data_IF_500489543991
#
_entry.id   IF_500489543991
#
_cell.length_a   1.000
_cell.length_b   1.000
_cell.length_c   1.000
_cell.angle_alpha   90.00
_cell.angle_beta   90.00
_cell.angle_gamma   90.00
#
_symmetry.space_group_name_H-M   'P 1'
#
loop_
_entity.id
_entity.type
_entity.pdbx_description
1 polymer ?
#
# COMPACT_ATOMS: atom_id res chain seq x y z
N UNK A 1 -7.01 -31.51 -50.16
CA UNK A 1 -7.15 -31.90 -48.55
C UNK A 1 -6.42 -30.75 -47.96
N UNK A 2 -7.29 -29.78 -46.98
CA UNK A 2 -6.97 -28.65 -46.32
C UNK A 2 -6.43 -29.18 -44.79
N UNK A 3 -5.34 -28.86 -44.80
CA UNK A 3 -4.72 -28.81 -43.48
C UNK A 3 -5.48 -27.90 -42.53
N UNK A 4 -5.87 -27.77 -41.96
CA UNK A 4 -6.87 -26.64 -40.85
C UNK A 4 -5.64 -27.10 -39.77
N UNK A 5 -4.27 -25.30 -39.20
CA UNK A 5 -3.53 -25.52 -38.54
C UNK A 5 -4.76 -24.76 -37.48
N UNK A 6 -4.47 -25.86 -36.52
CA UNK A 6 -5.22 -25.33 -35.25
C UNK A 6 -3.92 -24.63 -34.47
N UNK A 7 -4.63 -22.93 -34.36
CA UNK A 7 -3.38 -22.77 -33.61
C UNK A 7 -4.19 -22.06 -32.01
N UNK A 8 -2.91 -23.38 -31.21
CA UNK A 8 -3.86 -22.95 -29.68
C UNK A 8 -3.21 -21.99 -29.35
N UNK A 9 -4.08 -21.07 -29.27
CA UNK A 9 -3.54 -19.93 -27.88
C UNK A 9 -3.37 -20.54 -26.82
N UNK A 10 -1.90 -20.25 -26.18
CA UNK A 10 -1.29 -20.77 -24.89
C UNK A 10 -2.02 -19.26 -24.31
N UNK A 11 -3.15 -19.28 -23.70
CA UNK A 11 -3.13 -18.30 -22.51
C UNK A 11 -2.39 -18.46 -21.52
N UNK A 12 -1.62 -17.51 -21.69
CA UNK A 12 -0.53 -17.29 -20.26
C UNK A 12 -1.24 -16.64 -19.69
N UNK A 13 -1.74 -17.48 -18.45
CA UNK A 13 -2.05 -16.93 -17.11
C UNK A 13 -1.36 -16.23 -16.31
N UNK A 14 -1.56 -14.65 -16.22
CA UNK A 14 -1.08 -13.95 -15.72
C UNK A 14 -0.35 -14.33 -14.42
N UNK A 15 0.93 -13.86 -13.57
CA UNK A 15 1.50 -14.82 -12.62
C UNK A 15 0.25 -14.71 -11.16
N UNK A 16 0.19 -15.76 -10.48
CA UNK A 16 -0.64 -15.10 -9.33
C UNK A 16 0.49 -15.55 -7.97
N UNK A 17 0.32 -14.54 -7.17
CA UNK A 17 1.10 -14.25 -6.22
C UNK A 17 1.13 -15.66 -5.24
N UNK A 18 2.28 -16.27 -4.68
CA UNK A 18 1.76 -16.75 -3.00
C UNK A 18 1.75 -16.43 -1.83
N UNK A 19 0.57 -17.00 -1.40
CA UNK A 19 0.42 -16.25 -0.17
C UNK A 19 1.77 -16.64 1.42
N UNK A 20 2.13 -15.96 1.94
CA UNK A 20 3.51 -15.97 2.51
C UNK A 20 3.80 -15.27 3.79
N UNK A 21 3.92 -16.58 5.03
CA UNK A 21 4.27 -15.79 6.20
C UNK A 21 5.50 -15.82 6.68
N UNK A 22 5.83 -14.09 7.95
CA UNK A 22 6.86 -14.22 8.50
C UNK A 22 6.76 -14.12 10.07
N UNK A 23 7.14 -14.10 11.11
CA UNK A 23 7.14 -14.00 12.26
C UNK A 23 7.90 -12.90 12.72
N UNK A 24 7.13 -11.50 12.85
CA UNK A 24 8.24 -10.65 13.35
C UNK A 24 7.60 -9.77 14.49
N UNK A 25 8.17 -9.61 15.52
CA UNK A 25 7.64 -9.31 16.92
C UNK A 25 6.77 -9.86 17.68
N UNK A 26 6.66 -10.99 18.00
CA UNK A 26 5.98 -12.05 18.05
C UNK A 26 4.11 -11.83 17.24
N UNK A 27 4.29 -11.57 15.79
CA UNK A 27 3.03 -11.56 15.20
C UNK A 27 3.41 -12.08 13.61
N UNK A 28 2.47 -12.87 13.33
CA UNK A 28 2.06 -13.38 12.03
C UNK A 28 2.09 -12.84 11.12
N UNK A 29 3.11 -12.06 9.92
CA UNK A 29 3.37 -10.72 9.05
C UNK A 29 2.79 -11.72 7.33
N UNK A 30 1.33 -11.73 7.15
CA UNK A 30 1.32 -12.21 5.70
C UNK A 30 1.87 -11.57 4.97
N UNK A 31 2.37 -11.44 3.30
CA UNK A 31 2.51 -10.91 2.52
C UNK A 31 2.48 -12.07 1.22
N UNK A 32 2.19 -11.38 0.05
CA UNK A 32 1.65 -11.92 -1.42
C UNK A 32 3.20 -11.41 -1.81
N UNK A 33 3.51 -12.92 -2.13
CA UNK A 33 5.17 -12.77 -2.90
C UNK A 33 4.57 -13.19 -4.58
N UNK A 34 4.99 -11.93 -5.26
CA UNK A 34 4.87 -12.41 -6.90
C UNK A 34 6.11 -13.17 -7.60
N UNK A 35 7.29 -13.56 -6.94
CA UNK A 35 8.15 -14.72 -7.17
C UNK A 35 9.10 -13.78 -7.37
N UNK A 36 9.99 -14.28 -7.95
CA UNK A 36 11.58 -13.99 -8.61
C UNK A 36 12.44 -13.10 -7.64
N UNK A 37 13.14 -14.66 -6.66
CA UNK A 37 14.08 -14.48 -5.64
C UNK A 37 15.38 -14.40 -6.11
N UNK A 38 16.00 -13.57 -5.87
CA UNK A 38 17.13 -13.39 -6.58
C UNK A 38 17.05 -11.73 -7.31
N UNK A 39 15.83 -11.31 -7.23
CA UNK A 39 15.99 -9.96 -8.28
C UNK A 39 15.88 -8.93 -6.79
N UNK A 40 16.24 -7.63 -7.31
CA UNK A 40 16.14 -6.57 -5.96
C UNK A 40 14.77 -6.66 -5.65
N UNK A 41 14.14 -6.55 -4.16
CA UNK A 41 13.27 -6.68 -3.49
C UNK A 41 12.18 -5.06 -3.48
N UNK A 42 11.27 -5.30 -3.68
CA UNK A 42 9.94 -4.12 -3.58
C UNK A 42 9.30 -4.50 -2.80
N UNK A 43 8.86 -3.90 -1.51
CA UNK A 43 8.09 -4.20 -0.68
C UNK A 43 7.02 -2.72 -0.43
N UNK A 44 5.53 -3.53 -0.90
CA UNK A 44 4.62 -2.95 -0.98
C UNK A 44 3.49 -2.43 0.47
N UNK A 45 3.17 -1.52 0.50
CA UNK A 45 2.40 -0.92 2.04
C UNK A 45 1.10 -0.33 1.45
N UNK A 46 -0.22 -1.08 2.05
CA UNK A 46 -1.06 -0.21 1.96
C UNK A 46 -1.72 0.74 2.36
N UNK A 47 -3.08 0.97 2.11
CA UNK A 47 -3.03 2.44 2.97
C UNK A 47 -4.08 1.79 4.57
N UNK A 48 -4.18 2.59 5.01
CA UNK A 48 -5.17 1.95 6.32
C UNK A 48 -6.38 1.54 5.96
N UNK A 49 -6.66 0.07 6.89
CA UNK A 49 -7.92 -0.43 6.07
C UNK A 49 -8.17 -1.20 4.55
N UNK A 50 -6.98 -1.24 3.88
CA UNK A 50 -6.44 -1.65 2.94
C UNK A 50 -6.07 -3.11 3.66
N UNK A 51 -5.59 -3.79 2.37
CA UNK A 51 -5.12 -5.05 2.10
C UNK A 51 -4.28 -5.63 1.13
N UNK A 52 -3.11 -6.44 1.50
CA UNK A 52 -1.88 -6.65 0.17
C UNK A 52 -2.57 -7.00 -1.40
N UNK A 53 -3.62 -7.01 -1.58
CA UNK A 53 -4.37 -7.43 -2.97
C UNK A 53 -4.81 -6.01 -3.57
N UNK A 54 -4.97 -5.03 -2.42
CA UNK A 54 -4.87 -3.87 -3.04
C UNK A 54 -3.97 -3.28 -4.36
N UNK A 55 -2.38 -4.57 -4.53
CA UNK A 55 -1.84 -4.22 -5.68
C UNK A 55 -1.55 -5.35 -6.12
N UNK A 56 -2.66 -6.26 -7.00
CA UNK A 56 -2.76 -7.09 -7.52
C UNK A 56 -2.73 -6.71 -9.28
N UNK A 57 -3.29 -5.24 -9.61
CA UNK A 57 -3.74 -4.66 -10.73
C UNK A 57 -2.27 -4.48 -10.84
N UNK A 58 -1.04 -3.94 -10.22
CA UNK A 58 -0.25 -3.44 -10.44
C UNK A 58 1.48 -4.74 -10.42
N UNK A 59 1.24 -5.11 -9.20
CA UNK A 59 2.54 -5.85 -8.46
C UNK A 59 3.02 -6.81 -10.16
N UNK A 60 2.29 -7.33 -10.66
CA UNK A 60 2.56 -7.92 -11.86
C UNK A 60 3.91 -7.37 -13.02
N UNK A 61 3.37 -5.91 -12.97
CA UNK A 61 4.49 -4.61 -13.58
C UNK A 61 5.64 -5.06 -13.08
N UNK A 62 5.96 -5.08 -12.11
CA UNK A 62 7.17 -4.72 -11.14
C UNK A 62 7.75 -6.44 -10.92
N UNK A 63 7.13 -7.28 -10.97
CA UNK A 63 7.59 -8.64 -10.84
C UNK A 63 9.01 -8.81 -12.01
N UNK A 64 8.40 -8.45 -13.15
CA UNK A 64 10.04 -8.87 -14.17
C UNK A 64 11.08 -8.08 -14.16
N UNK A 65 11.39 -7.24 -13.27
CA UNK A 65 12.54 -6.91 -12.54
C UNK A 65 13.05 -6.60 -11.04
N UNK A 66 11.54 -7.06 -10.52
CA UNK A 66 12.13 -6.98 -8.87
C UNK A 66 11.47 -8.60 -8.21
N UNK A 67 11.65 -8.94 -6.96
CA UNK A 67 11.05 -9.54 -6.42
C UNK A 67 9.88 -8.74 -5.48
N UNK A 68 8.69 -8.71 -5.81
CA UNK A 68 7.47 -7.97 -4.95
C UNK A 68 7.35 -8.23 -4.23
N UNK A 69 6.93 -7.86 -3.18
CA UNK A 69 6.42 -8.56 -1.80
C UNK A 69 5.12 -7.13 -1.42
N UNK A 70 4.01 -7.54 -1.53
CA UNK A 70 2.62 -6.64 -1.29
C UNK A 70 2.29 -7.36 0.22
N UNK A 71 2.64 -6.21 1.52
CA UNK A 71 2.09 -7.08 2.86
C UNK A 71 1.03 -6.66 3.31
N UNK A 72 0.61 -7.18 3.82
CA UNK A 72 -0.71 -7.03 4.93
C UNK A 72 0.06 -6.97 6.30
N UNK A 73 0.01 -5.07 6.85
CA UNK A 73 0.16 -4.38 7.46
C UNK A 73 0.02 -5.32 8.64
N UNK A 74 0.22 -5.60 10.05
CA UNK A 74 -0.14 -5.75 10.99
C UNK A 74 -1.84 -5.55 11.58
N UNK A 75 -2.32 -6.04 12.31
CA UNK A 75 -3.96 -5.85 12.11
C UNK A 75 -4.92 -5.73 10.59
N UNK A 76 -4.16 -6.29 9.93
CA UNK A 76 -5.22 -6.23 8.40
C UNK A 76 -5.12 -7.52 7.95
N UNK A 77 -5.82 -7.23 6.80
CA UNK A 77 -5.76 -8.75 6.13
C UNK A 77 -5.28 -10.19 6.28
N UNK A 78 -4.67 -10.70 6.39
CA UNK A 78 -4.35 -12.45 6.59
C UNK A 78 -3.09 -12.16 7.80
N UNK A 79 -2.41 -10.78 8.15
CA UNK A 79 -1.81 -10.31 9.14
C UNK A 79 -2.05 -10.49 10.48
N UNK A 80 -1.89 -10.99 11.51
CA UNK A 80 -1.97 -11.13 12.98
C UNK A 80 -2.35 -9.94 13.47
N UNK A 81 -3.37 -9.67 14.55
CA UNK A 81 -3.82 -8.36 15.32
C UNK A 81 -2.97 -8.42 16.66
N UNK A 82 -2.91 -7.19 16.57
CA UNK A 82 -1.42 -6.95 17.71
C UNK A 82 -2.54 -6.77 19.22
N UNK A 83 -1.89 -7.85 20.40
CA UNK A 83 -2.82 -7.92 21.58
C UNK A 83 -2.88 -7.01 22.06
N UNK A 84 -2.14 -5.71 22.38
CA UNK A 84 -1.92 -4.81 22.93
C UNK A 84 -2.52 -3.40 22.32
N UNK A 85 -2.73 -3.49 21.13
CA UNK A 85 -3.21 -2.90 19.88
C UNK A 85 -1.86 -1.78 19.35
N UNK A 86 -1.00 -1.89 19.74
CA UNK A 86 -0.03 -0.94 19.04
C UNK A 86 0.11 -0.98 17.69
N UNK A 87 -0.68 0.31 16.93
CA UNK A 87 -0.75 0.66 15.77
C UNK A 87 -0.05 1.96 14.84
N UNK A 88 0.60 2.44 16.05
CA UNK A 88 1.48 3.50 15.81
C UNK A 88 2.09 2.97 13.91
N UNK A 89 2.56 4.08 13.58
CA UNK A 89 3.19 3.99 12.30
C UNK A 89 4.81 3.70 12.67
N UNK A 90 5.46 3.92 14.34
CA UNK A 90 6.61 3.45 14.09
C UNK A 90 6.62 1.76 14.69
N UNK A 91 5.08 1.44 15.13
CA UNK A 91 5.00 -0.25 15.45
C UNK A 91 5.26 -0.25 13.74
N UNK A 92 4.24 -0.24 12.63
CA UNK A 92 4.48 -1.08 11.56
C UNK A 92 5.75 -0.97 10.92
N UNK A 93 6.77 -0.17 11.21
CA UNK A 93 8.33 0.32 10.31
C UNK A 93 8.86 -1.10 11.26
N UNK A 94 8.99 -1.32 12.10
CA UNK A 94 9.15 -2.70 13.21
C UNK A 94 8.89 -3.65 12.55
N UNK A 95 7.95 -3.86 11.99
CA UNK A 95 7.86 -5.56 11.17
C UNK A 95 7.96 -5.48 10.03
N UNK A 96 8.25 -4.22 9.36
CA UNK A 96 9.46 -3.95 7.93
C UNK A 96 10.54 -4.26 8.29
N UNK A 97 11.03 -3.67 9.45
CA UNK A 97 12.76 -3.81 9.93
C UNK A 97 12.91 -5.49 9.90
N UNK A 98 11.87 -6.05 11.29
CA UNK A 98 12.17 -7.71 11.47
C UNK A 98 12.15 -8.20 9.88
N UNK A 99 10.83 -7.92 9.40
CA UNK A 99 10.73 -8.68 8.11
C UNK A 99 12.17 -8.71 7.14
N UNK A 100 12.78 -7.59 6.59
CA UNK A 100 14.15 -7.21 6.25
C UNK A 100 15.01 -8.05 7.03
N UNK A 101 15.14 -8.32 8.16
CA UNK A 101 15.90 -8.84 8.49
C UNK A 101 15.96 -10.54 8.35
N UNK A 102 14.91 -10.58 8.62
CA UNK A 102 14.29 -12.44 8.26
C UNK A 102 14.57 -12.81 7.24
N UNK A 103 14.20 -12.05 6.11
CA UNK A 103 14.00 -12.48 4.69
C UNK A 103 15.72 -11.73 4.02
N UNK A 104 16.96 -11.27 4.59
CA UNK A 104 17.88 -11.12 4.98
C UNK A 104 17.85 -9.97 3.45
N UNK A 105 16.61 -9.06 3.46
CA UNK A 105 16.33 -8.03 2.19
C UNK A 105 17.47 -6.93 1.89
N UNK A 106 17.97 -6.73 0.87
CA UNK A 106 18.75 -5.16 1.33
C UNK A 106 18.54 -4.64 -0.25
N UNK A 107 18.99 -3.52 -0.50
CA UNK A 107 18.40 -2.49 -1.44
C UNK A 107 17.27 -2.62 -1.55
N UNK A 108 16.29 -2.35 -0.87
CA UNK A 108 14.87 -2.34 -0.71
C UNK A 108 14.07 -0.98 -1.62
N UNK A 109 13.62 -1.25 -2.51
CA UNK A 109 13.09 -0.10 -3.24
C UNK A 109 11.19 -0.31 -1.93
N UNK A 110 10.47 0.37 -1.77
CA UNK A 110 9.90 0.17 -0.38
C UNK A 110 8.50 1.51 -1.04
N UNK A 111 7.46 1.30 -1.40
CA UNK A 111 6.18 1.81 -1.70
C UNK A 111 5.13 1.38 -0.98
N UNK A 112 4.69 2.79 -0.50
CA UNK A 112 3.58 2.67 0.22
C UNK A 112 2.63 3.64 -0.34
N UNK A 113 1.33 3.23 0.16
CA UNK A 113 0.21 4.38 0.10
C UNK A 113 -0.47 4.70 0.99
N UNK A 114 -0.78 6.32 1.27
CA UNK A 114 -1.25 6.60 2.61
C UNK A 114 -0.43 6.71 3.98
N UNK A 115 -1.14 5.28 4.50
CA UNK A 115 -0.56 5.02 6.15
C UNK A 115 0.73 4.36 5.75
N UNK A 116 0.90 3.20 4.68
CA UNK A 116 2.09 2.72 3.94
C UNK A 116 3.14 3.40 3.70
N UNK A 117 2.92 5.19 2.96
CA UNK A 117 3.63 5.74 2.54
C UNK A 117 4.33 6.19 3.56
N UNK A 118 3.76 6.54 4.58
CA UNK A 118 4.64 7.10 6.11
C UNK A 118 5.35 6.01 6.82
N UNK A 119 4.94 4.77 7.09
CA UNK A 119 6.23 3.69 6.73
C UNK A 119 6.92 3.68 6.15
N UNK A 120 6.64 3.79 4.96
CA UNK A 120 8.00 3.64 3.83
C UNK A 120 8.84 5.34 3.94
N UNK A 121 8.59 6.34 4.85
CA UNK A 121 9.10 7.53 4.48
C UNK A 121 9.93 7.16 6.19
N UNK A 122 9.67 6.58 7.19
CA UNK A 122 9.95 6.19 8.30
C UNK A 122 11.32 5.21 8.15
N UNK A 123 11.26 3.83 7.63
CA UNK A 123 11.69 3.04 7.35
C UNK A 123 12.94 3.41 6.68
N UNK A 124 12.51 4.48 5.39
CA UNK A 124 14.03 4.73 5.00
C UNK A 124 15.09 5.65 5.40
N UNK A 125 14.29 6.76 6.13
CA UNK A 125 14.81 7.55 7.01
C UNK A 125 15.87 7.24 8.60
N UNK A 126 15.48 5.88 8.99
CA UNK A 126 16.03 5.49 10.07
C UNK A 126 16.92 4.32 9.22
N UNK A 127 17.09 3.97 7.97
CA UNK A 127 17.54 2.71 7.11
C UNK A 127 18.35 3.17 5.84
N UNK A 128 18.95 4.09 6.02
CA UNK A 128 19.14 4.98 4.49
C UNK A 128 20.13 3.74 3.81
N UNK A 129 20.92 3.00 4.29
CA UNK A 129 21.54 1.34 3.69
C UNK A 129 20.79 0.53 2.98
N UNK A 130 19.30 0.88 3.56
CA UNK A 130 18.67 -0.68 3.47
C UNK A 130 17.63 -0.06 2.33
N UNK A 131 17.24 1.09 2.06
CA UNK A 131 16.15 1.64 1.33
C UNK A 131 17.43 2.34 0.09
N UNK A 132 16.54 1.61 -1.33
CA UNK A 132 17.20 1.63 -2.74
C UNK A 132 16.63 2.76 -3.41
N UNK A 133 15.39 2.85 -2.67
CA UNK A 133 14.17 4.04 -3.47
C UNK A 133 13.18 3.89 -2.57
N UNK A 134 12.46 5.20 -2.60
CA UNK A 134 11.10 5.51 -1.98
C UNK A 134 10.22 5.92 -3.04
N UNK A 135 9.19 4.82 -3.40
CA UNK A 135 7.98 5.76 -4.23
C UNK A 135 6.46 5.99 -2.88
N UNK A 136 6.39 7.70 -2.38
CA UNK A 136 5.12 7.54 -1.41
C UNK A 136 3.99 8.16 -2.06
N UNK A 137 2.92 7.40 -1.99
CA UNK A 137 2.16 7.75 -2.95
C UNK A 137 1.03 8.39 -2.18
N UNK A 138 0.50 9.30 -2.85
CA UNK A 138 -0.35 10.74 -2.06
C UNK A 138 -0.37 10.56 -0.30
N UNK A 139 0.66 10.83 0.03
CA UNK A 139 1.05 11.05 1.42
C UNK A 139 2.41 12.22 1.86
N UNK A 140 1.98 13.06 2.59
CA UNK A 140 3.43 13.38 3.42
C UNK A 140 3.68 13.50 4.40
N UNK A 141 4.31 13.91 5.15
CA UNK A 141 4.92 13.67 6.63
C UNK A 141 3.99 13.86 8.20
N UNK A 142 3.45 14.47 7.66
CA UNK A 142 1.94 15.53 8.56
C UNK A 142 0.73 14.70 8.54
N UNK A 143 0.07 14.15 9.55
CA UNK A 143 -1.46 13.77 9.57
C UNK A 143 -1.82 14.65 10.51
N UNK A 144 -2.64 15.94 9.97
CA UNK A 144 -3.58 16.83 10.56
C UNK A 144 -4.81 16.05 11.66
N UNK A 145 -4.67 16.43 13.51
CA UNK A 145 -6.03 16.22 13.71
C UNK A 145 -7.52 15.77 13.60
N UNK A 146 -7.72 17.07 12.60
CA UNK A 146 -9.00 16.80 11.66
C UNK A 146 -9.02 15.21 10.59
N UNK A 147 -8.06 15.29 10.37
CA UNK A 147 -8.10 14.03 9.40
C UNK A 147 -7.68 12.97 10.16
N UNK A 148 -7.27 12.72 11.12
CA UNK A 148 -6.97 11.43 11.82
C UNK A 148 -8.71 11.66 12.53
N UNK A 149 -9.27 12.37 13.12
CA UNK A 149 -10.78 11.95 14.10
C UNK A 149 -11.40 11.23 12.94
N UNK A 150 -11.61 12.19 11.95
CA UNK A 150 -12.49 12.06 10.42
C UNK A 150 -12.76 10.46 10.41
N UNK A 151 -10.94 10.06 9.74
CA UNK A 151 -10.33 8.73 9.33
C UNK A 151 -11.29 7.61 10.41
N UNK A 152 -10.80 7.89 12.18
CA UNK A 152 -10.99 7.07 13.00
C UNK A 152 -12.54 6.90 12.90
N UNK A 153 -13.49 7.94 13.20
CA UNK A 153 -14.91 7.79 13.16
C UNK A 153 -15.56 7.08 11.75
N UNK A 154 -14.71 7.33 11.30
CA UNK A 154 -15.24 6.32 9.48
C UNK A 154 -15.00 4.97 9.62
N UNK A 155 -13.50 4.77 10.02
CA UNK A 155 -13.10 2.95 10.49
C UNK A 155 -14.16 2.76 11.38
N UNK A 156 -14.50 3.10 12.65
CA UNK A 156 -15.41 3.00 13.79
C UNK A 156 -16.84 2.46 13.19
N UNK A 157 -17.20 3.38 12.52
CA UNK A 157 -18.49 3.02 12.03
C UNK A 157 -18.86 1.72 11.12
N UNK A 158 -17.98 1.81 10.22
CA UNK A 158 -17.65 0.52 9.13
C UNK A 158 -17.73 -0.75 10.04
N UNK A 159 -17.07 -0.72 10.90
CA UNK A 159 -16.62 -1.67 11.84
C UNK A 159 -17.95 -2.62 12.58
N UNK A 160 -18.42 -0.97 13.28
CA UNK A 160 -19.70 -1.65 14.16
C UNK A 160 -21.03 -1.73 13.04
N UNK A 161 -21.08 -1.27 11.67
CA UNK A 161 -21.96 -1.44 11.32
C UNK A 161 -22.07 -2.91 10.25
N UNK A 162 -20.65 -3.33 9.61
CA UNK A 162 -20.68 -4.25 8.25
C UNK A 162 -21.86 -3.85 7.31
N UNK A 163 -21.76 -4.78 6.28
CA UNK A 163 -22.65 -4.84 5.46
C UNK A 163 -23.59 -6.29 5.36
N UNK A 164 -24.77 -5.89 4.45
CA UNK A 164 -25.49 -7.43 4.53
C UNK A 164 -24.90 -8.04 3.33
N UNK A 165 -24.24 -7.88 2.51
CA UNK A 165 -23.13 -9.08 1.68
C UNK A 165 -22.23 -8.02 1.15
N UNK A 166 -21.30 -9.09 0.60
CA UNK A 166 -19.88 -8.34 0.02
C UNK A 166 -20.56 -7.53 -1.69
N UNK A 167 -21.87 -7.67 -2.26
CA UNK A 167 -22.01 -6.90 -3.06
C UNK A 167 -22.98 -5.55 -2.43
N UNK A 168 -23.17 -5.58 -1.10
CA UNK A 168 -23.46 -4.19 -0.46
C UNK A 168 -22.07 -3.16 -0.10
N UNK A 169 -21.25 -4.41 0.32
CA UNK A 169 -19.72 -3.16 0.45
C UNK A 169 -19.29 -2.84 -0.94
N UNK A 170 -19.60 -3.77 -2.01
CA UNK A 170 -19.28 -3.40 -3.28
C UNK A 170 -19.84 -1.89 -3.88
N UNK A 171 -20.79 -1.75 -2.99
CA UNK A 171 -21.96 -0.75 -3.71
C UNK A 171 -21.47 0.50 -3.33
N UNK A 172 -20.93 0.08 -1.55
CA UNK A 172 -20.51 1.04 -1.35
C UNK A 172 -19.20 1.53 -1.64
N UNK A 173 -18.41 0.97 -2.27
CA UNK A 173 -17.22 1.11 -3.22
C UNK A 173 -16.96 1.83 -4.22
N UNK A 174 -17.90 1.53 -4.83
CA UNK A 174 -18.24 2.24 -6.16
C UNK A 174 -18.35 3.51 -6.17
N UNK A 175 -19.34 4.18 -4.82
CA UNK A 175 -19.63 5.35 -4.49
C UNK A 175 -18.26 5.94 -3.83
N UNK A 176 -17.50 5.43 -2.84
CA UNK A 176 -16.57 5.77 -2.37
C UNK A 176 -14.97 6.25 -3.37
N UNK A 177 -15.21 5.62 -4.38
CA UNK A 177 -13.83 5.14 -5.07
C UNK A 177 -14.51 5.58 -6.71
N UNK A 178 -15.30 6.20 -7.32
CA UNK A 178 -15.70 6.10 -8.40
C UNK A 178 -14.71 6.24 -9.73
N UNK A 179 -13.68 6.40 -9.41
CA UNK A 179 -12.37 6.10 -10.40
C UNK A 179 -11.78 4.85 -10.54
N UNK A 180 -11.91 3.93 -9.75
CA UNK A 180 -11.25 2.95 -9.05
C UNK A 180 -11.94 1.70 -10.24
N UNK A 181 -11.34 0.96 -11.25
CA UNK A 181 -12.15 0.11 -11.85
C UNK A 181 -12.91 -0.87 -10.74
N UNK A 182 -13.98 -1.48 -11.60
CA UNK A 182 -14.82 -2.44 -11.09
C UNK A 182 -13.96 -3.79 -10.36
N UNK A 183 -12.73 -4.55 -11.42
CA UNK A 183 -12.05 -5.69 -11.35
C UNK A 183 -10.98 -5.19 -9.67
N UNK A 184 -10.36 -4.03 -9.28
CA UNK A 184 -10.04 -3.63 -8.42
C UNK A 184 -10.82 -3.62 -6.95
N UNK A 185 -12.47 -2.37 -7.01
CA UNK A 185 -13.15 -2.76 -6.36
C UNK A 185 -13.48 -4.22 -5.78
N UNK A 186 -13.49 -5.35 -6.50
CA UNK A 186 -14.38 -6.25 -6.70
C UNK A 186 -13.47 -7.17 -5.64
N UNK A 187 -11.52 -7.34 -6.34
CA UNK A 187 -10.70 -7.68 -5.57
C UNK A 187 -11.19 -7.16 -3.89
N UNK A 188 -10.74 -5.87 -3.78
CA UNK A 188 -10.60 -5.27 -2.53
C UNK A 188 -12.19 -5.39 -1.71
N UNK A 189 -12.53 -6.03 -1.68
CA UNK A 189 -14.22 -6.53 -1.27
C UNK A 189 -14.20 -7.56 -0.99
N UNK A 190 -13.47 -8.54 -1.88
CA UNK A 190 -13.72 -10.07 -1.66
C UNK A 190 -11.97 -10.52 -0.69
N UNK A 191 -10.89 -9.95 -0.79
CA UNK A 191 -10.03 -10.27 -0.03
C UNK A 191 -10.00 -9.35 1.28
N UNK A 192 -10.32 -8.11 1.26
CA UNK A 192 -10.21 -7.55 2.07
C UNK A 192 -11.34 -7.14 3.35
N UNK A 193 -12.43 -8.44 3.15
CA UNK A 193 -13.56 -8.87 4.21
C UNK A 193 -13.86 -10.06 4.27
N UNK A 194 -14.22 -10.50 5.49
CA UNK A 194 -14.78 -11.42 5.70
C UNK A 194 -16.45 -11.36 6.68
N UNK A 195 -16.70 -12.62 6.51
CA UNK A 195 -18.02 -12.74 7.11
C UNK A 195 -17.46 -12.71 9.19
N UNK A 196 -18.30 -11.83 9.87
CA UNK A 196 -18.90 -12.24 11.02
C UNK A 196 -19.68 -13.28 11.18
N UNK A 197 -19.81 -13.25 12.66
CA UNK A 197 -20.39 -14.87 13.70
C UNK A 197 -22.06 -14.10 13.46
N UNK A 198 -22.50 -12.84 13.18
CA UNK A 198 -23.69 -12.58 12.84
C UNK A 198 -24.28 -12.79 11.38
N UNK A 199 -23.05 -13.25 10.46
CA UNK A 199 -23.74 -13.33 9.46
C UNK A 199 -23.14 -12.04 8.47
N UNK A 200 -23.03 -10.88 9.19
CA UNK A 200 -22.99 -9.13 8.46
C UNK A 200 -21.28 -9.47 7.62
N UNK A 201 -21.25 -9.32 6.95
CA UNK A 201 -19.60 -8.94 5.91
C UNK A 201 -19.49 -7.68 6.93
N UNK A 202 -17.97 -7.75 7.20
CA UNK A 202 -16.84 -6.86 7.52
C UNK A 202 -15.55 -6.89 7.16
N UNK A 203 -14.95 -5.36 7.58
CA UNK A 203 -13.58 -5.47 6.76
C UNK A 203 -12.34 -6.74 7.65
N UNK A 204 -11.62 -7.34 6.90
CA UNK A 204 -10.75 -8.25 7.42
C UNK A 204 -9.90 -6.97 8.36
N UNK A 205 -10.05 -6.45 9.32
CA UNK A 205 -9.18 -5.52 10.38
C UNK A 205 -9.37 -5.45 11.39
N UNK A 206 -8.24 -5.18 12.32
CA UNK A 206 -8.52 -5.05 13.45
C UNK A 206 -9.19 -3.53 14.18
N UNK A 207 -10.18 -3.49 14.85
CA UNK A 207 -11.18 -2.25 15.23
C UNK A 207 -10.16 -1.49 15.82
N UNK A 208 -9.20 -1.84 16.74
CA UNK A 208 -8.55 -1.18 17.40
C UNK A 208 -7.23 -0.64 16.26
N UNK A 209 -7.36 -0.78 15.13
CA UNK A 209 -6.07 0.12 14.75
C UNK A 209 -6.49 1.95 14.64
N UNK A 210 -8.01 2.11 14.75
CA UNK A 210 -8.19 3.58 14.72
C UNK A 210 -7.22 4.23 15.71
N UNK A 211 -7.04 3.51 16.49
CA UNK A 211 -6.22 4.00 18.09
C UNK A 211 -4.90 4.67 17.67
N UNK A 212 -4.47 4.17 17.00
CA UNK A 212 -3.03 3.88 16.48
C UNK A 212 -2.93 5.49 15.07
N UNK A 213 -4.16 5.91 14.42
CA UNK A 213 -4.46 6.76 13.34
C UNK A 213 -4.51 8.05 14.21
N UNK A 214 -3.50 8.58 15.04
CA UNK A 214 -3.20 9.77 15.45
C UNK A 214 -2.48 10.68 14.73
N UNK A 215 -2.93 11.88 15.45
CA UNK A 215 -2.22 13.41 14.36
C UNK A 215 -0.86 13.23 14.67
N UNK A 216 0.08 13.19 13.71
CA UNK A 216 1.48 12.85 13.52
C UNK A 216 2.10 13.83 12.83
N UNK A 217 3.37 13.91 13.08
CA UNK A 217 4.21 14.45 12.40
C UNK A 217 5.69 14.30 12.27
N UNK A 218 6.66 13.82 11.43
CA UNK A 218 7.62 12.43 11.09
C UNK A 218 8.53 13.15 10.00
N UNK A 219 8.78 14.77 10.04
CA UNK A 219 9.62 15.36 9.66
C UNK A 219 11.14 14.98 9.86
N UNK A 220 10.85 14.44 11.59
CA UNK A 220 12.36 14.30 11.98
C UNK A 220 13.00 13.08 10.92
N UNK A 221 12.38 12.28 10.40
CA UNK A 221 12.83 10.74 9.64
C UNK A 221 13.21 11.37 8.28
N UNK A 222 12.12 12.26 8.05
CA UNK A 222 12.16 12.62 6.47
C UNK A 222 13.04 13.39 6.15
N UNK A 223 13.97 14.17 6.92
CA UNK A 223 14.86 14.26 6.56
C UNK A 223 16.32 13.76 6.96
N UNK A 224 16.00 12.47 6.94
CA UNK A 224 17.40 11.65 7.37
C UNK A 224 17.50 10.66 6.04
N UNK A 225 16.38 10.50 5.24
CA UNK A 225 16.28 10.64 3.98
C UNK A 225 17.06 10.42 3.11
N UNK A 226 18.23 9.45 2.38
CA UNK A 226 19.25 9.83 2.08
C UNK A 226 19.23 9.03 0.11
N UNK A 227 18.04 7.79 0.38
CA UNK A 227 17.76 7.10 -1.29
C UNK A 227 16.89 8.04 -2.07
N UNK A 228 16.66 8.13 -3.36
CA UNK A 228 15.90 8.39 -4.14
C UNK A 228 14.67 8.27 -4.20
N UNK A 229 13.64 9.15 -3.39
CA UNK A 229 12.37 9.39 -3.18
C UNK A 229 11.19 10.34 -4.35
N UNK A 230 10.50 9.13 -4.90
CA UNK A 230 9.16 10.09 -5.29
C UNK A 230 8.08 10.50 -4.29
N UNK A 231 6.89 11.81 -4.84
CA UNK A 231 5.68 11.55 -4.06
C UNK A 231 5.16 12.00 -5.57
N UNK A 232 4.03 10.66 -5.78
CA UNK A 232 3.32 10.46 -6.79
C UNK A 232 1.90 11.11 -5.77
N UNK A 233 1.56 12.56 -6.34
CA UNK A 233 0.57 13.05 -5.80
C UNK A 233 -0.61 12.95 -6.57
N UNK A 234 -2.15 12.79 -6.00
CA UNK A 234 -3.84 13.06 -6.57
C UNK A 234 -3.73 14.68 -6.95
N UNK A 235 -4.34 14.94 -8.01
CA UNK A 235 -4.67 16.32 -8.27
C UNK A 235 -5.64 17.01 -8.11
N UNK A 236 -6.27 15.54 -7.14
CA UNK A 236 -7.67 16.32 -6.50
C UNK A 236 -8.08 16.05 -5.34
N UNK A 237 -6.86 15.38 -4.83
CA UNK A 237 -6.16 14.97 -2.99
C UNK A 237 -6.24 16.14 -2.56
N UNK A 238 -6.11 16.42 -1.39
CA UNK A 238 -6.24 17.16 -0.35
C UNK A 238 -4.57 16.60 0.94
N UNK A 239 -4.73 15.43 0.89
CA UNK A 239 -3.62 14.46 1.60
C UNK A 239 -2.41 15.22 1.42
N UNK A 240 -1.67 15.90 0.27
CA UNK A 240 -0.25 16.56 0.81
C UNK A 240 -0.67 17.81 0.07
N UNK A 241 -0.56 19.28 0.86
CA UNK A 241 -1.27 20.41 0.39
C UNK A 241 -0.12 20.85 -0.14
N UNK A 242 0.01 22.16 -1.51
CA UNK A 242 0.99 22.87 -1.80
C UNK A 242 2.26 22.90 -0.95
N UNK A 243 1.68 23.26 0.02
CA UNK A 243 2.70 23.73 1.24
C UNK A 243 3.39 23.20 2.29
N UNK A 244 2.96 21.56 2.43
CA UNK A 244 3.67 20.54 2.49
C UNK A 244 4.80 20.30 1.25
N UNK A 245 4.23 20.45 0.30
CA UNK A 245 5.46 19.83 -1.23
C UNK A 245 6.10 20.33 -1.33
N UNK A 246 6.05 21.84 -0.86
CA UNK A 246 7.03 23.31 -1.04
C UNK A 246 8.38 22.87 -0.24
N UNK A 247 7.60 22.58 1.05
CA UNK A 247 8.33 22.03 2.34
C UNK A 247 9.04 20.58 2.17
N UNK A 248 8.95 19.83 1.50
CA UNK A 248 9.57 18.86 0.75
C UNK A 248 10.85 18.88 0.05
N UNK A 249 10.62 19.97 -0.89
CA UNK A 249 11.36 20.32 -1.47
C UNK A 249 12.50 20.73 -0.95
N UNK A 250 12.08 21.87 0.15
CA UNK A 250 13.63 22.59 0.76
C UNK A 250 14.14 21.13 1.66
N UNK A 251 13.34 20.26 2.32
CA UNK A 251 13.58 19.39 3.42
C UNK A 251 14.58 18.19 2.82
N UNK A 252 13.98 18.04 1.34
CA UNK A 252 14.68 16.89 0.64
C UNK A 252 15.02 17.48 -0.92
N UNK A 253 15.68 18.06 -1.26
CA UNK A 253 16.23 18.61 -2.39
C UNK A 253 16.35 17.15 -3.72
N UNK A 254 16.81 15.95 -3.50
CA UNK A 254 16.64 15.28 -4.12
C UNK A 254 14.91 14.64 -4.23
N UNK A 255 13.95 15.09 -3.57
CA UNK A 255 12.87 14.17 -3.91
C UNK A 255 12.12 14.68 -5.15
N UNK A 256 11.80 14.11 -6.08
CA UNK A 256 10.60 14.50 -7.08
C UNK A 256 9.03 14.03 -6.54
N UNK A 257 8.82 15.23 -6.98
CA UNK A 257 7.10 15.36 -6.41
C UNK A 257 6.70 15.63 -8.05
N UNK A 258 5.86 14.30 -7.97
CA UNK A 258 4.72 15.03 -9.76
C UNK A 258 3.22 14.11 -8.87
N UNK A 259 2.50 15.54 -9.44
CA UNK A 259 0.58 15.33 -9.61
C UNK A 259 0.17 14.86 -10.63
N UNK A 260 -0.66 13.74 -10.39
CA UNK A 260 -1.74 12.96 -12.04
C UNK A 260 -2.45 13.82 -11.26
N UNK A 261 -2.91 15.19 -12.55
CA UNK A 261 -4.33 15.57 -12.72
C UNK A 261 -5.55 14.86 -12.69
N UNK A 262 -6.37 14.90 -11.58
CA UNK A 262 -8.11 14.34 -12.32
C UNK A 262 -8.03 13.43 -11.09
N UNK A 263 -7.02 12.46 -10.85
CA UNK A 263 -7.13 11.80 -9.79
C UNK A 263 -7.16 11.94 -8.08
N UNK A 264 -7.71 10.89 -7.31
CA UNK A 264 -8.08 11.55 -6.21
C UNK A 264 -6.90 10.54 -5.14
N UNK A 265 -7.13 9.87 -4.13
CA UNK A 265 -6.02 9.36 -2.84
C UNK A 265 -5.59 8.30 -3.22
N UNK A 266 -6.21 7.99 -4.76
CA UNK A 266 -5.29 6.17 -5.10
C UNK A 266 -4.74 6.71 -6.33
N UNK A 267 -3.49 7.05 -6.67
CA UNK A 267 -3.40 7.35 -8.23
C UNK A 267 -2.98 6.25 -8.52
N UNK A 268 -2.80 4.87 -8.11
CA UNK A 268 -2.21 3.81 -8.42
C UNK A 268 -3.35 2.89 -9.15
N UNK A 269 -4.62 3.23 -8.96
CA UNK A 269 -5.56 2.74 -8.77
C UNK A 269 -6.66 3.56 -10.30
N UNK A 270 -6.59 4.47 -9.41
CA UNK A 270 -7.34 5.71 -10.59
C UNK A 270 -7.10 5.87 -11.89
N UNK A 271 -5.62 5.94 -12.38
CA UNK A 271 -4.64 6.00 -13.60
C UNK A 271 -3.69 5.13 -13.08
N UNK A 272 -3.93 4.11 -13.04
CA UNK A 272 -3.04 3.36 -13.06
C UNK A 272 -2.04 3.13 -14.64
N UNK A 273 -1.89 3.45 -15.64
CA UNK A 273 -1.07 3.67 -16.55
C UNK A 273 -0.04 4.98 -16.59
N UNK A 274 -0.88 5.94 -16.31
CA UNK A 274 0.13 6.97 -16.06
C UNK A 274 1.17 7.06 -14.77
N UNK A 275 0.18 5.96 -13.40
CA UNK A 275 0.94 6.14 -12.23
C UNK A 275 2.04 5.12 -13.04
N UNK A 276 2.05 4.03 -13.67
CA UNK A 276 3.44 3.57 -13.99
C UNK A 276 4.35 4.40 -14.58
N UNK A 277 4.04 4.74 -15.42
CA UNK A 277 4.69 5.53 -16.41
C UNK A 277 5.49 6.46 -15.83
N UNK A 278 5.29 7.28 -14.45
CA UNK A 278 6.24 7.55 -13.52
C UNK A 278 6.69 6.73 -12.92
N UNK A 279 6.47 5.88 -12.49
CA UNK A 279 7.67 5.05 -11.50
C UNK A 279 8.44 4.21 -12.20
N UNK A 280 8.06 3.74 -13.55
CA UNK A 280 9.10 3.26 -13.96
C UNK A 280 10.32 4.36 -14.69
N UNK A 281 9.83 5.40 -14.57
CA UNK A 281 11.02 6.39 -15.11
C UNK A 281 11.61 6.97 -13.91
N UNK A 282 11.10 6.80 -12.78
CA UNK A 282 11.96 7.25 -11.59
C UNK A 282 12.64 5.89 -11.21
N UNK A 283 12.11 4.69 -11.28
CA UNK A 283 13.05 3.51 -11.52
C UNK A 283 14.50 3.08 -12.50
N UNK A 284 14.42 3.84 -12.91
CA UNK A 284 14.76 4.08 -14.68
C UNK A 284 14.64 2.34 -15.18
N UNK A 285 13.13 1.70 -15.39
CA UNK A 285 12.88 1.01 -15.54
C UNK A 285 12.84 1.19 -17.31
N UNK A 286 13.04 -0.06 -18.20
CA UNK A 286 12.87 0.06 -19.85
C UNK A 286 11.52 -0.67 -20.21
#
# INVERSE_FOLDING_TARGET
>A
MLLKILMTLLFVQAPQPADRFVTVNGLRIHYLDWGSPGKPPMIMLHGIGRVAHTFDHIAPHFASNYHVMAVDMRGHGDSAWDPKGAYLVEDYVKDIEGMAEQLRLRNIVIWGNSTGGRVAQVFAGLHPDLAAAVISEDVGPERPTQVAESVTRQLKQEDEKGWDSEEELLAQLRTSSPRTSEDILRAYAHYGSKKRADGRVIWKRDPAIGNGFVPTELWRFVRQIRSPIIYVVGGRSTIVPVATQEELKKALPQAQIVTIPGVGHYPSEENTPEFLAIVDKFLALK
#
